data_IF_172619909514
#
_entry.id   IF_172619909514
#
_cell.length_a   1.000
_cell.length_b   1.000
_cell.length_c   1.000
_cell.angle_alpha   90.00
_cell.angle_beta   90.00
_cell.angle_gamma   90.00
#
_symmetry.space_group_name_H-M   'P 1'
#
loop_
_entity.id
_entity.type
_entity.pdbx_description
1 polymer ?
#
# COMPACT_ATOMS: atom_id res chain seq x y z
N UNK A 1 -14.20 -1.87 -11.66
CA UNK A 1 -13.33 -3.21 -12.16
C UNK A 1 -13.18 -3.21 -13.54
N UNK A 2 -12.20 -3.66 -14.17
CA UNK A 2 -12.08 -4.44 -15.46
C UNK A 2 -12.31 -5.54 -15.56
N UNK A 3 -12.40 -5.95 -16.88
CA UNK A 3 -12.73 -7.23 -17.25
C UNK A 3 -11.60 -7.78 -17.39
N UNK A 4 -11.18 -9.18 -16.28
CA UNK A 4 -10.16 -9.97 -16.38
C UNK A 4 -10.08 -11.05 -17.74
N UNK A 5 -9.87 -11.36 -18.35
CA UNK A 5 -9.61 -12.62 -19.70
C UNK A 5 -8.68 -13.24 -18.97
N UNK A 6 -8.60 -14.55 -19.17
CA UNK A 6 -7.69 -15.61 -18.65
C UNK A 6 -6.87 -16.04 -20.42
N UNK A 7 -5.68 -16.66 -20.04
CA UNK A 7 -4.86 -17.19 -21.21
C UNK A 7 -5.47 -17.43 -22.17
N UNK A 8 -6.12 -18.46 -21.73
CA UNK A 8 -6.81 -19.55 -22.74
C UNK A 8 -8.17 -19.01 -23.73
N UNK A 9 -8.60 -17.44 -23.01
CA UNK A 9 -9.51 -16.97 -23.96
C UNK A 9 -9.01 -15.88 -24.61
N UNK A 10 -8.06 -15.37 -24.29
CA UNK A 10 -7.03 -14.31 -24.88
C UNK A 10 -6.66 -15.30 -26.56
N UNK A 11 -5.34 -15.99 -26.34
CA UNK A 11 -5.37 -17.58 -27.25
C UNK A 11 -6.62 -17.55 -28.44
N UNK A 12 -7.81 -18.15 -27.46
CA UNK A 12 -8.96 -18.62 -28.60
C UNK A 12 -9.21 -17.42 -29.73
N UNK A 13 -9.41 -16.03 -28.81
CA UNK A 13 -9.65 -15.48 -29.25
C UNK A 13 -8.73 -14.60 -30.69
N UNK A 14 -7.15 -14.62 -30.50
CA UNK A 14 -6.04 -14.32 -31.68
C UNK A 14 -5.87 -15.40 -33.01
N UNK A 15 -6.74 -16.79 -32.19
CA UNK A 15 -6.21 -17.76 -33.11
C UNK A 15 -6.66 -17.85 -34.49
N UNK A 16 -8.03 -17.32 -35.01
CA UNK A 16 -8.91 -16.86 -36.03
C UNK A 16 -7.99 -15.50 -36.94
N UNK A 17 -7.38 -14.51 -36.31
CA UNK A 17 -6.94 -13.36 -36.69
C UNK A 17 -5.38 -13.83 -37.37
N UNK A 18 -4.93 -14.76 -36.38
CA UNK A 18 -3.43 -15.34 -36.65
C UNK A 18 -3.60 -16.04 -38.08
N UNK A 19 -4.56 -16.68 -37.96
CA UNK A 19 -4.76 -18.20 -39.42
C UNK A 19 -5.28 -16.78 -40.54
N UNK A 20 -5.58 -15.49 -40.47
CA UNK A 20 -6.54 -14.65 -41.30
C UNK A 20 -7.36 -14.59 -41.46
N UNK A 21 -8.28 -14.95 -40.78
CA UNK A 21 -9.61 -15.53 -40.85
C UNK A 21 -10.72 -14.50 -40.72
N UNK A 22 -10.19 -13.98 -39.26
CA UNK A 22 -11.00 -12.51 -39.26
C UNK A 22 -10.03 -11.53 -39.16
N UNK A 23 -10.71 -9.91 -38.96
CA UNK A 23 -9.77 -8.82 -38.81
C UNK A 23 -10.05 -8.89 -37.52
N UNK A 24 -9.57 -7.87 -36.57
CA UNK A 24 -9.08 -7.36 -35.35
C UNK A 24 -10.62 -7.18 -35.00
N UNK A 25 -11.33 -6.39 -35.13
CA UNK A 25 -12.70 -5.84 -35.41
C UNK A 25 -13.84 -7.15 -35.36
N UNK A 26 -13.54 -8.33 -36.35
CA UNK A 26 -14.38 -9.05 -36.30
C UNK A 26 -14.56 -10.04 -34.89
N UNK A 27 -13.17 -10.79 -34.89
CA UNK A 27 -13.02 -11.13 -33.95
C UNK A 27 -13.46 -10.31 -32.39
N UNK A 28 -13.28 -9.00 -31.81
CA UNK A 28 -13.60 -8.44 -30.90
C UNK A 28 -15.12 -8.45 -30.79
N UNK A 29 -16.04 -8.22 -32.17
CA UNK A 29 -17.89 -8.66 -32.16
C UNK A 29 -17.90 -9.90 -31.81
N UNK A 30 -17.54 -10.63 -32.17
CA UNK A 30 -17.76 -12.31 -32.24
C UNK A 30 -17.34 -13.03 -30.84
N UNK A 31 -16.27 -12.50 -30.16
CA UNK A 31 -16.02 -12.62 -28.42
C UNK A 31 -16.89 -11.85 -27.73
N UNK A 32 -17.10 -11.16 -28.17
CA UNK A 32 -18.53 -10.09 -27.23
C UNK A 32 -17.24 -8.96 -26.70
N UNK A 33 -16.14 -8.91 -27.03
CA UNK A 33 -15.33 -7.71 -26.49
C UNK A 33 -15.44 -6.31 -26.73
N UNK A 34 -15.26 -5.64 -25.50
CA UNK A 34 -15.95 -3.82 -25.87
C UNK A 34 -15.23 -3.12 -26.70
N UNK A 35 -14.01 -3.80 -26.59
CA UNK A 35 -12.57 -2.77 -27.37
C UNK A 35 -12.12 -3.47 -28.38
N UNK A 36 -11.83 -2.68 -29.83
CA UNK A 36 -11.01 -3.69 -30.39
C UNK A 36 -9.51 -3.21 -30.37
N UNK A 37 -9.26 -2.43 -29.38
CA UNK A 37 -8.17 -1.92 -29.06
C UNK A 37 -7.24 -2.84 -27.96
N UNK A 38 -8.04 -3.95 -27.25
CA UNK A 38 -7.66 -4.42 -26.34
C UNK A 38 -7.37 -5.67 -26.60
N UNK A 39 -8.09 -6.36 -27.95
CA UNK A 39 -7.89 -7.11 -29.20
C UNK A 39 -6.11 -7.65 -29.61
N UNK A 40 -5.55 -5.80 -29.99
CA UNK A 40 -4.88 -5.38 -31.03
C UNK A 40 -3.73 -5.48 -30.15
N UNK A 41 -3.83 -4.74 -28.94
CA UNK A 41 -3.05 -4.74 -27.26
C UNK A 41 -2.28 -6.03 -27.43
N UNK A 42 -3.43 -7.62 -27.46
CA UNK A 42 -3.33 -8.64 -26.98
C UNK A 42 -2.15 -9.30 -28.50
N UNK A 43 -2.88 -8.92 -29.56
CA UNK A 43 -2.05 -9.43 -30.44
C UNK A 43 -0.61 -8.79 -30.84
N UNK A 44 -0.33 -8.07 -30.37
CA UNK A 44 0.81 -7.03 -30.52
C UNK A 44 2.07 -7.91 -29.81
N UNK A 45 0.94 -7.82 -28.10
CA UNK A 45 1.85 -8.83 -27.30
C UNK A 45 2.64 -9.97 -27.70
N UNK A 46 1.54 -11.19 -28.05
CA UNK A 46 1.68 -12.24 -28.75
C UNK A 46 3.00 -12.38 -29.93
N UNK A 47 2.66 -11.42 -30.87
CA UNK A 47 3.76 -11.26 -32.09
C UNK A 47 5.31 -11.36 -31.20
N UNK A 48 5.31 -9.86 -29.84
CA UNK A 48 6.83 -10.19 -29.78
C UNK A 48 7.34 -10.75 -29.05
N UNK A 49 6.31 -11.55 -27.83
CA UNK A 49 6.92 -12.78 -26.78
C UNK A 49 5.53 -13.58 -26.71
N UNK A 50 5.10 -14.03 -27.67
CA UNK A 50 4.28 -15.63 -27.95
C UNK A 50 3.43 -15.00 -26.86
N UNK A 51 3.13 -16.64 -26.03
CA UNK A 51 2.37 -16.66 -24.76
C UNK A 51 2.71 -15.84 -23.89
N UNK A 52 4.01 -15.72 -23.43
CA UNK A 52 4.61 -14.66 -22.38
C UNK A 52 4.25 -13.74 -22.66
N UNK A 53 3.64 -13.06 -23.77
CA UNK A 53 3.21 -11.58 -23.41
C UNK A 53 1.51 -11.39 -23.20
N UNK A 54 0.99 -12.68 -22.82
CA UNK A 54 -0.30 -12.61 -22.88
C UNK A 54 -0.45 -13.05 -21.23
N UNK A 55 0.44 -13.48 -20.66
CA UNK A 55 0.31 -13.62 -19.06
C UNK A 55 0.50 -12.64 -18.63
N UNK A 56 -0.52 -12.07 -17.36
CA UNK A 56 -0.58 -10.51 -17.09
C UNK A 56 0.81 -10.40 -16.45
N UNK A 57 1.09 -9.03 -16.53
CA UNK A 57 2.27 -8.66 -15.54
C UNK A 57 1.98 -8.44 -14.46
N UNK A 58 2.94 -9.40 -13.09
CA UNK A 58 3.18 -8.36 -12.24
C UNK A 58 3.12 -7.09 -11.93
N UNK A 59 2.08 -6.23 -11.37
CA UNK A 59 2.76 -4.92 -11.33
C UNK A 59 3.65 -4.82 -10.81
N UNK A 60 4.60 -4.15 -11.86
CA UNK A 60 5.96 -4.05 -11.57
C UNK A 60 5.85 -2.67 -10.29
N UNK A 61 5.85 -3.26 -8.87
CA UNK A 61 5.66 -2.44 -7.97
C UNK A 61 6.64 -1.47 -7.62
N UNK A 62 6.46 -0.20 -7.74
CA UNK A 62 7.28 0.64 -7.09
C UNK A 62 7.38 0.30 -5.59
N UNK A 63 8.99 0.04 -5.50
CA UNK A 63 9.49 -0.14 -4.11
C UNK A 63 8.90 0.94 -3.17
N UNK A 64 8.33 0.19 -2.49
CA UNK A 64 7.06 0.96 -1.08
C UNK A 64 7.74 2.50 -0.95
N UNK A 65 7.54 3.27 -0.60
CA UNK A 65 8.27 4.57 -0.26
C UNK A 65 8.22 4.62 1.10
N UNK A 66 9.88 4.93 1.51
CA UNK A 66 10.04 4.96 3.18
C UNK A 66 8.79 5.93 3.55
N UNK A 67 8.17 5.30 4.78
CA UNK A 67 7.22 6.26 5.50
C UNK A 67 8.36 7.69 5.95
N UNK A 68 7.62 9.15 6.15
CA UNK A 68 8.08 9.70 6.62
C UNK A 68 8.47 9.77 7.59
N UNK A 69 7.38 8.99 8.34
CA UNK A 69 7.85 9.41 10.10
C UNK A 69 7.99 7.84 10.39
N UNK A 70 8.15 8.00 11.86
CA UNK A 70 8.30 6.23 12.53
C UNK A 70 6.64 5.24 12.43
N UNK A 71 6.30 4.23 12.11
CA UNK A 71 4.91 3.70 12.48
C UNK A 71 5.17 3.86 13.88
N UNK A 72 3.32 3.96 13.89
CA UNK A 72 3.14 3.83 15.34
C UNK A 72 3.77 2.31 15.83
N UNK A 73 4.30 2.17 16.99
CA UNK A 73 4.45 0.70 17.64
C UNK A 73 2.67 -0.22 17.42
N UNK A 74 2.90 -1.53 16.67
CA UNK A 74 2.32 -2.11 16.28
C UNK A 74 1.25 -2.11 17.66
N UNK A 75 -0.06 -2.39 17.73
CA UNK A 75 -0.71 -2.41 18.96
C UNK A 75 0.01 -4.04 19.59
N UNK A 76 -0.01 -3.96 20.87
CA UNK A 76 0.50 -5.24 21.34
C UNK A 76 -0.19 -6.61 21.05
N UNK A 77 0.89 -7.72 20.71
CA UNK A 77 0.08 -8.94 20.56
C UNK A 77 0.44 -9.83 21.38
N UNK A 78 0.57 -9.70 22.31
CA UNK A 78 0.88 -10.00 23.84
C UNK A 78 0.76 -9.64 25.23
N UNK A 79 0.50 -10.02 26.18
CA UNK A 79 0.13 -9.77 27.58
C UNK A 79 1.73 -8.87 28.04
N UNK A 80 2.69 -9.62 27.90
CA UNK A 80 4.23 -9.00 28.32
C UNK A 80 4.65 -7.48 27.59
N UNK A 81 3.95 -7.46 26.16
CA UNK A 81 4.43 -6.04 25.68
C UNK A 81 3.19 -5.45 25.95
N UNK A 82 2.24 -5.63 25.95
CA UNK A 82 1.26 -4.88 26.61
C UNK A 82 1.47 -4.00 27.62
N UNK A 83 2.09 -4.99 29.05
CA UNK A 83 2.81 -4.50 30.14
C UNK A 83 4.06 -3.69 30.27
N UNK A 84 4.91 -3.84 28.94
CA UNK A 84 6.23 -3.35 28.83
C UNK A 84 5.69 -1.71 28.46
N UNK A 85 4.93 -1.28 27.76
CA UNK A 85 3.93 -0.21 27.20
C UNK A 85 3.31 0.22 27.92
N UNK A 86 2.57 -0.31 28.82
CA UNK A 86 2.01 0.29 29.97
C UNK A 86 3.18 1.01 30.98
N UNK A 87 4.17 0.55 31.44
CA UNK A 87 5.55 0.49 32.36
C UNK A 87 6.29 1.91 31.60
N UNK A 88 6.18 1.78 30.47
CA UNK A 88 7.18 2.93 29.55
C UNK A 88 6.27 4.22 29.59
N UNK A 89 5.00 4.01 29.24
CA UNK A 89 4.20 5.03 29.43
C UNK A 89 3.83 5.77 30.93
N UNK A 90 3.65 4.77 32.10
CA UNK A 90 4.07 5.28 33.56
C UNK A 90 5.21 6.06 33.68
N UNK A 91 6.58 5.19 33.30
CA UNK A 91 7.57 5.84 33.64
C UNK A 91 7.62 7.55 32.82
N UNK A 92 7.33 7.88 31.87
CA UNK A 92 7.22 9.22 30.95
C UNK A 92 5.95 10.09 31.29
N UNK A 93 5.07 9.55 32.53
CA UNK A 93 4.15 10.13 32.74
C UNK A 93 4.95 10.79 34.44
N UNK A 94 5.54 9.91 35.31
CA UNK A 94 6.02 10.23 36.69
C UNK A 94 7.45 11.16 36.24
N UNK A 95 7.61 10.97 35.11
CA UNK A 95 9.00 11.90 34.96
C UNK A 95 8.64 13.36 34.49
N UNK A 96 7.29 13.25 33.55
CA UNK A 96 6.87 15.01 33.49
C UNK A 96 6.03 15.27 34.75
N UNK A 97 5.69 14.36 36.08
CA UNK A 97 5.14 15.11 36.95
C UNK A 97 6.12 15.43 38.07
N UNK A 98 7.37 14.70 38.17
CA UNK A 98 8.13 14.90 38.65
C UNK A 98 8.98 16.45 38.06
N UNK A 99 9.34 16.53 36.84
CA UNK A 99 9.23 18.48 36.82
C UNK A 99 8.59 19.21 36.93
N UNK A 100 7.23 18.93 36.61
CA UNK A 100 6.23 19.86 37.09
C UNK A 100 6.09 20.40 38.68
N UNK A 101 6.20 19.29 39.33
CA UNK A 101 6.75 19.31 41.16
C UNK A 101 7.95 20.08 41.43
N UNK A 102 9.10 20.09 40.69
CA UNK A 102 10.34 20.74 40.62
C UNK A 102 9.62 22.18 40.65
N UNK A 103 8.95 22.65 39.23
CA UNK A 103 8.80 24.37 38.74
C UNK A 103 7.64 24.49 40.05
N UNK A 104 7.08 23.70 40.13
CA UNK A 104 6.01 25.23 41.34
C UNK A 104 6.79 24.98 42.59
N UNK A 105 7.55 24.02 42.87
CA UNK A 105 8.63 24.44 44.24
C UNK A 105 9.57 25.60 43.95
N UNK A 106 9.84 25.85 42.78
CA UNK A 106 11.21 26.95 42.47
C UNK A 106 9.80 28.04 42.55
N UNK A 107 8.97 27.92 42.27
CA UNK A 107 8.51 29.25 42.10
C UNK A 107 7.84 29.75 43.62
N UNK A 108 7.27 28.83 44.18
CA UNK A 108 6.97 28.94 45.38
C UNK A 108 8.19 29.87 46.53
N UNK A 109 9.19 29.13 46.12
CA UNK A 109 10.17 29.45 46.68
C UNK A 109 10.97 31.03 46.52
N UNK A 110 10.67 31.47 45.36
CA UNK A 110 10.37 32.70 44.72
C UNK A 110 10.21 33.82 45.24
N UNK A 111 8.49 33.71 45.34
CA UNK A 111 7.89 33.90 45.86
C UNK A 111 7.64 33.98 47.20
N UNK A 112 8.30 33.10 48.41
CA UNK A 112 8.41 33.07 49.52
C UNK A 112 9.45 34.33 49.80
N UNK A 113 10.51 34.50 48.46
CA UNK A 113 11.76 35.32 48.88
C UNK A 113 11.55 37.15 48.94
N UNK A 114 10.79 37.08 47.87
CA UNK A 114 10.02 38.39 47.54
C UNK A 114 9.07 39.02 48.29
N UNK A 115 8.68 38.28 48.87
CA UNK A 115 7.58 38.26 50.01
C UNK A 115 8.36 38.42 51.51
N UNK A 116 9.55 38.54 51.60
CA UNK A 116 10.27 38.63 52.95
C UNK A 116 11.47 40.23 52.29
N UNK A 117 11.54 40.27 51.59
CA UNK A 117 12.44 41.52 50.89
C UNK A 117 11.44 42.72 50.87
#
# INVERSE_FOLDING_TARGET
MGKHYTIEFKLQTLQPILNGKMSIREAARFYNIPSNALVGTWLKRFEKSGINGLIPRKPSGRPPMKPKYAKMPPPPKTEEDRLRLRILQLEAEVAYLKELRRLRLQDEAEQQKLSKA
#
